data_IF_530334978636
#
_entry.id   IF_530334978636
#
_cell.length_a   1.000
_cell.length_b   1.000
_cell.length_c   1.000
_cell.angle_alpha   90.00
_cell.angle_beta   90.00
_cell.angle_gamma   90.00
#
_symmetry.space_group_name_H-M   'P 1'
#
loop_
_entity.id
_entity.type
_entity.pdbx_description
1 polymer ?
#
# COMPACT_ATOMS: atom_id res chain seq x y z
N UNK A 1 5.16 2.20 18.68
CA UNK A 1 5.18 2.32 19.59
C UNK A 1 4.66 2.04 20.84
N UNK A 2 3.46 1.47 20.68
CA UNK A 2 2.87 0.79 22.05
C UNK A 2 2.35 1.78 23.18
N UNK A 3 2.26 3.53 22.25
CA UNK A 3 1.63 4.21 23.20
C UNK A 3 0.45 4.95 22.52
N UNK A 4 -0.39 5.56 22.63
CA UNK A 4 -1.64 5.86 22.48
C UNK A 4 -1.36 8.17 22.40
N UNK A 5 -0.27 8.05 22.35
CA UNK A 5 0.33 10.17 22.98
C UNK A 5 1.43 10.54 21.95
N UNK A 6 1.66 11.58 22.02
CA UNK A 6 2.30 12.07 20.81
C UNK A 6 4.06 11.43 21.76
N UNK A 7 4.90 10.92 21.00
CA UNK A 7 6.07 10.46 20.93
C UNK A 7 6.81 11.74 20.26
N UNK A 8 7.98 12.02 21.76
CA UNK A 8 8.85 13.38 21.58
C UNK A 8 10.11 12.43 21.49
N UNK A 9 10.72 12.92 20.08
CA UNK A 9 12.23 12.98 19.63
C UNK A 9 13.05 13.77 20.22
N UNK A 10 13.69 13.98 20.66
CA UNK A 10 14.75 14.95 21.13
C UNK A 10 15.87 15.17 19.63
N UNK A 11 15.91 16.83 19.14
CA UNK A 11 16.94 16.91 17.83
C UNK A 11 17.13 18.16 18.04
N UNK A 12 18.23 18.20 17.59
CA UNK A 12 18.96 19.84 17.27
C UNK A 12 18.63 20.49 16.23
N UNK A 13 18.61 22.03 16.40
CA UNK A 13 18.29 22.69 15.00
C UNK A 13 19.46 22.35 14.15
N UNK A 14 18.19 22.88 12.68
CA UNK A 14 19.18 21.75 11.80
C UNK A 14 18.91 20.22 11.29
N UNK A 15 18.97 19.91 12.39
CA UNK A 15 19.32 18.04 12.25
C UNK A 15 18.26 17.84 11.53
N UNK A 16 18.39 16.56 10.19
CA UNK A 16 17.39 16.08 9.65
C UNK A 16 17.41 14.89 10.50
N UNK A 17 16.20 13.97 10.54
CA UNK A 17 15.86 12.81 11.04
C UNK A 17 14.78 12.14 10.57
N UNK A 18 15.44 11.01 9.99
CA UNK A 18 14.08 9.68 9.04
C UNK A 18 13.08 9.11 10.05
N UNK A 19 11.81 9.64 9.80
CA UNK A 19 10.64 9.12 10.56
C UNK A 19 9.80 8.23 9.83
N UNK A 20 10.20 6.73 10.35
CA UNK A 20 9.32 5.65 9.91
C UNK A 20 8.18 5.35 10.13
N UNK A 21 7.18 5.73 9.10
CA UNK A 21 5.36 5.54 9.75
C UNK A 21 5.06 4.24 9.14
N UNK A 22 4.27 3.10 9.81
CA UNK A 22 3.75 1.98 9.25
C UNK A 22 2.39 1.46 9.68
N UNK A 23 1.79 1.75 8.99
CA UNK A 23 0.15 1.76 8.96
C UNK A 23 -0.72 0.19 9.31
N UNK A 24 -0.74 0.07 10.32
CA UNK A 24 -1.25 -1.21 11.27
C UNK A 24 -2.53 -1.33 11.17
N UNK A 25 -3.25 -0.27 10.49
CA UNK A 25 -5.06 -0.28 10.63
C UNK A 25 -5.31 -0.72 9.78
N UNK A 26 -6.70 -1.06 9.38
CA UNK A 26 -7.94 -1.71 8.38
C UNK A 26 -7.87 -1.08 7.09
N UNK A 27 -7.72 -0.04 7.09
CA UNK A 27 -7.78 1.26 6.12
C UNK A 27 -6.47 2.38 5.79
N UNK A 28 -6.43 3.15 4.82
CA UNK A 28 -5.94 4.09 4.90
C UNK A 28 -5.61 5.18 5.84
N UNK A 29 -4.64 5.49 6.10
CA UNK A 29 -3.71 6.66 6.96
C UNK A 29 -3.04 7.74 6.31
N UNK A 30 -3.19 9.23 6.59
CA UNK A 30 -3.48 9.99 5.64
C UNK A 30 -1.85 10.77 7.44
N UNK A 31 -0.67 10.93 6.37
CA UNK A 31 0.43 11.65 7.31
C UNK A 31 0.72 12.60 7.02
N UNK A 32 1.05 14.16 7.63
CA UNK A 32 1.39 15.34 7.27
C UNK A 32 2.02 15.86 8.45
N UNK A 33 3.11 16.62 8.26
CA UNK A 33 3.73 17.87 8.55
C UNK A 33 3.38 18.99 9.03
N UNK A 34 3.76 19.62 10.08
CA UNK A 34 3.42 21.19 10.47
C UNK A 34 4.77 22.10 9.52
N UNK A 35 5.45 21.77 8.91
CA UNK A 35 6.66 22.19 7.79
C UNK A 35 6.93 20.61 6.47
N UNK A 36 8.20 21.82 6.01
CA UNK A 36 8.35 20.56 4.91
C UNK A 36 9.03 19.50 5.37
N UNK A 37 8.72 18.45 4.71
CA UNK A 37 9.32 17.04 4.44
C UNK A 37 9.63 16.82 3.31
N UNK A 38 10.42 15.20 3.21
CA UNK A 38 10.28 14.43 2.00
C UNK A 38 9.82 12.94 2.09
N UNK A 39 9.52 12.71 1.04
CA UNK A 39 8.41 11.22 1.28
C UNK A 39 10.68 10.48 0.68
N UNK A 40 11.17 9.79 1.53
CA UNK A 40 13.06 9.00 0.89
C UNK A 40 12.06 7.64 0.28
N UNK A 41 11.35 6.85 0.78
CA UNK A 41 10.87 5.43 0.84
C UNK A 41 9.13 5.41 1.54
N UNK A 42 8.90 4.06 0.19
CA UNK A 42 7.31 3.69 0.43
C UNK A 42 7.56 2.17 0.13
N UNK A 43 6.98 1.50 1.29
CA UNK A 43 6.95 -0.30 1.50
C UNK A 43 8.35 -0.52 1.07
N UNK A 44 9.27 0.45 1.66
CA UNK A 44 10.73 -0.40 1.85
C UNK A 44 11.81 -0.01 0.40
N UNK A 45 11.09 0.46 -0.34
CA UNK A 45 11.75 1.09 -1.63
C UNK A 45 11.81 2.93 -1.71
N UNK A 46 13.20 3.08 -1.85
CA UNK A 46 13.43 4.25 -2.15
C UNK A 46 12.79 5.20 -3.08
N UNK A 47 12.63 6.34 -3.13
CA UNK A 47 11.84 7.25 -4.04
C UNK A 47 13.23 7.71 -4.44
N UNK A 48 13.27 7.56 -5.97
CA UNK A 48 14.55 8.59 -6.70
C UNK A 48 14.63 10.07 -6.91
N UNK A 49 15.52 10.41 -6.41
CA UNK A 49 15.04 12.27 -6.14
C UNK A 49 14.07 12.68 -5.47
N UNK A 50 13.80 12.29 -4.41
CA UNK A 50 12.77 12.86 -3.59
C UNK A 50 12.52 14.55 -3.46
N UNK A 51 11.81 15.24 -3.50
CA UNK A 51 11.11 16.64 -3.53
C UNK A 51 10.59 16.50 -2.04
N UNK A 52 11.23 17.87 -2.18
CA UNK A 52 9.89 18.70 -0.52
C UNK A 52 8.82 18.84 -1.00
N UNK A 53 8.33 18.28 0.18
CA UNK A 53 6.56 18.43 0.42
C UNK A 53 6.00 19.04 1.33
N UNK A 54 5.23 20.11 0.71
CA UNK A 54 4.71 20.78 1.93
C UNK A 54 3.27 21.37 2.08
N UNK A 55 2.46 21.20 2.77
CA UNK A 55 0.80 21.37 2.77
C UNK A 55 0.17 20.17 1.85
N UNK A 56 0.87 19.15 1.90
CA UNK A 56 0.52 17.72 1.65
C UNK A 56 -0.16 16.90 2.25
N UNK A 57 -0.25 15.84 2.44
CA UNK A 57 -0.59 14.70 3.33
C UNK A 57 -0.07 13.64 2.47
N UNK A 58 0.76 12.57 3.15
CA UNK A 58 0.98 11.14 2.12
C UNK A 58 -0.07 10.23 2.79
N UNK A 59 -0.59 9.73 1.78
CA UNK A 59 -1.77 8.60 2.32
C UNK A 59 -0.31 7.11 2.44
N UNK A 60 -1.18 6.43 3.44
CA UNK A 60 -0.49 5.22 3.56
C UNK A 60 -1.54 4.05 3.87
N UNK A 61 -1.11 3.11 3.09
CA UNK A 61 -2.27 1.90 2.75
C UNK A 61 -2.05 0.70 3.55
N UNK A 62 -3.12 0.83 4.50
CA UNK A 62 -3.14 -0.55 5.19
C UNK A 62 -1.96 -1.88 5.27
N UNK A 63 -1.44 -2.15 6.23
CA UNK A 63 -0.22 -2.65 5.71
C UNK A 63 1.22 -2.01 5.27
N UNK A 64 1.10 -0.60 4.77
CA UNK A 64 1.78 0.25 3.90
C UNK A 64 2.61 0.46 5.05
N UNK A 65 4.34 0.73 4.47
CA UNK A 65 5.02 2.03 5.36
C UNK A 65 5.67 2.97 4.50
N UNK A 66 5.98 4.03 5.07
CA UNK A 66 6.67 5.47 4.63
C UNK A 66 7.64 6.05 5.18
N UNK A 67 8.84 6.33 4.93
CA UNK A 67 10.06 6.84 5.61
C UNK A 67 10.29 8.54 4.87
N UNK A 68 9.64 9.61 6.11
CA UNK A 68 9.61 10.85 5.65
C UNK A 68 10.92 11.09 6.40
N UNK A 69 11.76 12.38 5.83
CA UNK A 69 12.95 12.88 5.95
C UNK A 69 11.83 14.25 6.61
N UNK A 70 12.16 14.90 7.65
CA UNK A 70 12.07 16.07 8.43
C UNK A 70 13.22 16.45 8.85
N UNK A 71 13.34 18.14 8.73
CA UNK A 71 14.33 18.81 9.06
C UNK A 71 14.09 20.06 10.28
N UNK A 72 14.71 20.06 11.44
CA UNK A 72 14.52 20.53 12.77
C UNK A 72 14.74 22.12 12.07
N UNK A 73 13.39 23.07 12.47
CA UNK A 73 13.94 24.55 12.24
C UNK A 73 15.17 25.32 12.98
N UNK A 74 15.74 25.67 12.45
CA UNK A 74 17.36 26.21 12.61
C UNK A 74 16.64 27.48 13.87
N UNK A 75 15.74 28.11 13.99
CA UNK A 75 15.06 28.51 14.78
C UNK A 75 14.40 28.33 16.42
N UNK A 76 14.96 26.52 16.42
CA UNK A 76 14.59 26.21 17.81
C UNK A 76 13.58 25.84 17.65
N UNK A 77 12.52 25.71 17.03
CA UNK A 77 11.01 25.44 16.83
C UNK A 77 11.13 23.72 16.34
N UNK A 78 10.11 22.83 16.87
CA UNK A 78 10.16 21.60 16.64
C UNK A 78 9.13 21.19 15.34
N UNK A 79 9.30 20.48 14.77
CA UNK A 79 8.54 19.69 13.38
C UNK A 79 7.17 18.45 14.25
N UNK A 80 6.20 19.17 13.81
CA UNK A 80 4.92 17.57 14.26
C UNK A 80 4.82 17.25 12.77
N UNK A 81 5.11 15.69 13.04
CA UNK A 81 4.68 14.80 12.07
C UNK A 81 3.10 14.22 12.36
N UNK A 82 2.21 14.45 11.61
CA UNK A 82 0.86 13.61 12.62
C UNK A 82 0.56 12.46 11.39
N UNK A 83 0.30 11.36 12.48
CA UNK A 83 0.61 9.94 12.16
C UNK A 83 -1.03 9.37 11.82
N UNK A 84 -1.91 10.31 12.45
CA UNK A 84 -3.84 10.05 12.61
C UNK A 84 -4.02 11.21 13.19
N UNK A 85 -5.62 11.05 13.71
CA UNK A 85 -6.14 12.45 13.45
C UNK A 85 -5.94 12.71 15.65
N UNK A 86 -5.30 11.58 16.20
CA UNK A 86 -4.79 11.52 17.52
C UNK A 86 -3.82 11.64 18.08
N UNK A 87 -2.63 10.73 17.15
CA UNK A 87 -1.29 11.28 17.61
C UNK A 87 0.19 11.41 16.61
N UNK A 88 1.09 12.48 17.56
CA UNK A 88 1.98 12.92 16.46
C UNK A 88 3.51 12.02 16.76
N UNK A 89 4.45 12.26 15.60
CA UNK A 89 5.83 12.29 16.38
C UNK A 89 6.33 13.94 16.29
N UNK A 90 6.64 14.03 17.34
CA UNK A 90 7.05 15.66 17.60
C UNK A 90 8.64 15.75 17.67
N UNK A 91 9.22 16.42 16.47
CA UNK A 91 10.88 16.03 16.64
C UNK A 91 11.45 17.70 16.67
N UNK A 92 12.59 17.90 18.04
CA UNK A 92 12.82 19.05 17.70
C UNK A 92 13.59 19.35 19.11
N UNK A 93 13.70 20.32 19.79
CA UNK A 93 14.66 20.72 20.93
C UNK A 93 13.46 20.30 22.46
N UNK A 94 13.96 19.38 23.63
CA UNK A 94 12.98 19.21 24.65
C UNK A 94 12.26 20.47 25.07
N UNK A 95 10.84 20.22 25.43
CA UNK A 95 10.06 21.03 25.97
C UNK A 95 9.32 21.92 24.52
N UNK A 96 9.76 22.12 23.68
CA UNK A 96 8.88 22.68 22.93
C UNK A 96 7.83 22.16 22.27
N UNK A 97 6.16 22.96 22.31
CA UNK A 97 5.08 22.26 22.01
C UNK A 97 4.77 23.04 20.31
N UNK A 98 4.31 21.78 19.89
CA UNK A 98 3.44 22.56 17.98
C UNK A 98 2.33 22.14 18.54
N UNK A 99 1.04 22.57 17.78
CA UNK A 99 0.20 22.71 18.02
C UNK A 99 -0.34 21.49 16.76
N UNK A 100 -1.42 20.57 16.61
CA UNK A 100 -1.39 19.84 15.57
C UNK A 100 -1.88 20.73 14.24
N UNK A 101 -1.65 20.63 12.90
CA UNK A 101 -2.00 21.40 12.18
C UNK A 101 -3.59 20.87 11.51
N UNK A 102 -4.16 21.29 10.79
CA UNK A 102 -5.28 20.86 10.03
C UNK A 102 -4.87 19.96 9.16
N UNK A 103 -5.60 18.80 8.82
CA UNK A 103 -5.10 17.84 7.73
C UNK A 103 -5.41 18.88 6.35
N UNK A 104 -3.89 18.60 5.37
CA UNK A 104 -3.87 19.14 4.31
C UNK A 104 -5.58 18.39 3.56
N UNK A 105 -6.18 19.12 2.56
CA UNK A 105 -6.84 18.61 2.10
C UNK A 105 -6.45 18.31 0.49
N UNK A 106 -5.09 18.47 -0.31
CA UNK A 106 -4.23 17.99 -1.52
C UNK A 106 -3.25 16.69 -0.74
N UNK A 107 -3.05 15.96 -1.28
CA UNK A 107 -2.47 14.50 -1.36
C UNK A 107 -1.10 14.71 -1.94
N UNK A 108 -0.17 13.84 -1.66
CA UNK A 108 1.04 14.11 -2.54
C UNK A 108 1.04 12.80 -3.63
N UNK A 109 0.66 13.27 -4.77
CA UNK A 109 0.80 12.17 -5.99
C UNK A 109 1.91 11.33 -6.17
N UNK A 110 1.72 10.21 -6.01
CA UNK A 110 2.81 9.20 -6.15
C UNK A 110 3.14 8.76 -7.56
N UNK A 111 2.66 8.76 -8.40
CA UNK A 111 2.45 8.66 -10.06
C UNK A 111 3.64 9.87 -10.13
N UNK A 112 3.84 11.29 -9.97
CA UNK A 112 4.55 11.98 -10.39
C UNK A 112 5.83 12.56 -9.28
N UNK A 113 5.73 12.19 -8.10
CA UNK A 113 6.92 12.77 -7.36
C UNK A 113 7.67 11.71 -7.16
N UNK A 114 9.20 12.64 -7.27
CA UNK A 114 10.44 12.63 -7.16
C UNK A 114 10.65 12.30 -8.68
N UNK A 115 11.50 11.47 -9.29
CA UNK A 115 12.49 11.69 -10.92
C UNK A 115 12.12 9.91 -11.27
N UNK A 116 12.02 9.94 -12.63
CA UNK A 116 11.55 8.71 -13.14
C UNK A 116 13.75 7.69 -12.99
N UNK A 117 13.11 6.74 -12.71
CA UNK A 117 14.13 5.61 -12.86
C UNK A 117 14.07 3.75 -13.72
N UNK A 118 15.30 3.67 -14.02
CA UNK A 118 14.80 2.22 -14.56
C UNK A 118 14.08 1.40 -13.41
N UNK A 119 13.39 0.22 -13.73
CA UNK A 119 12.41 -0.75 -12.97
C UNK A 119 13.61 -1.64 -13.06
N UNK A 120 14.71 -1.95 -13.88
CA UNK A 120 15.29 -3.25 -13.88
C UNK A 120 14.53 -4.59 -14.96
N UNK A 121 13.27 -4.50 -15.11
CA UNK A 121 12.73 -5.02 -16.48
C UNK A 121 11.89 -3.99 -17.35
N UNK A 122 11.16 -4.64 -18.13
CA UNK A 122 10.42 -3.86 -19.44
C UNK A 122 8.88 -4.20 -19.13
N UNK A 123 8.15 -3.41 -18.71
CA UNK A 123 6.29 -3.72 -18.12
C UNK A 123 5.96 -3.69 -19.54
N UNK A 124 6.68 -2.86 -20.75
CA UNK A 124 5.46 -2.71 -22.09
C UNK A 124 5.89 -4.16 -22.88
N UNK A 125 6.51 -5.06 -22.69
CA UNK A 125 6.58 -6.50 -23.17
C UNK A 125 6.33 -7.37 -22.18
N UNK A 126 5.12 -7.46 -21.49
CA UNK A 126 4.77 -8.76 -20.51
C UNK A 126 4.43 -9.69 -21.05
N UNK A 127 5.42 -10.88 -20.21
CA UNK A 127 5.06 -12.11 -20.53
C UNK A 127 4.02 -12.95 -20.41
N UNK A 128 3.09 -12.03 -19.32
CA UNK A 128 1.35 -12.18 -18.49
C UNK A 128 0.90 -11.07 -18.70
N UNK A 129 -0.70 -11.32 -18.51
CA UNK A 129 -1.47 -9.77 -18.47
C UNK A 129 -2.72 -10.90 -17.48
N UNK A 130 -2.79 -10.24 -16.47
CA UNK A 130 -4.32 -10.65 -15.89
C UNK A 130 -4.71 -9.58 -15.37
N UNK A 131 -6.33 -10.11 -15.29
CA UNK A 131 -7.62 -8.43 -15.04
C UNK A 131 -7.83 -9.08 -13.69
N UNK A 132 -7.90 -8.28 -12.66
CA UNK A 132 -8.13 -8.34 -11.45
C UNK A 132 -9.25 -7.75 -10.84
N UNK A 133 -10.20 -7.52 -11.30
CA UNK A 133 -12.03 -7.00 -11.24
C UNK A 133 -12.48 -7.07 -9.61
N UNK A 134 -12.52 -6.31 -8.88
CA UNK A 134 -12.99 -6.13 -7.43
C UNK A 134 -14.42 -5.88 -7.41
N UNK A 135 -15.64 -6.76 -6.91
CA UNK A 135 -16.62 -6.36 -6.80
C UNK A 135 -17.59 -7.05 -5.94
N UNK A 136 -18.75 -6.91 -5.83
CA UNK A 136 -19.57 -7.61 -5.11
C UNK A 136 -21.15 -8.54 -5.93
N UNK A 137 -20.97 -9.92 -5.54
CA UNK A 137 -22.33 -10.40 -6.01
C UNK A 137 -23.11 -11.33 -5.25
N UNK A 138 -24.41 -11.35 -5.35
CA UNK A 138 -25.13 -11.98 -5.12
C UNK A 138 -24.08 -13.49 -4.79
N UNK A 139 -24.59 -14.34 -3.69
CA UNK A 139 -24.60 -15.87 -3.58
C UNK A 139 -23.81 -16.40 -2.10
N UNK A 140 -23.38 -17.55 -2.17
CA UNK A 140 -23.02 -18.43 -0.47
C UNK A 140 -21.65 -17.79 -0.41
N UNK A 141 -21.47 -17.78 1.11
CA UNK A 141 -19.93 -17.91 1.39
C UNK A 141 -19.78 -18.56 2.95
N UNK A 142 -19.50 -19.57 2.78
CA UNK A 142 -19.88 -20.79 4.21
C UNK A 142 -20.90 -21.31 4.59
N UNK A 143 -21.74 -21.36 3.53
CA UNK A 143 -23.03 -21.54 3.42
C UNK A 143 -24.36 -20.71 3.75
N UNK A 144 -23.54 -19.65 4.39
CA UNK A 144 -24.68 -18.29 4.33
C UNK A 144 -24.80 -17.22 3.30
N UNK A 145 -26.13 -17.14 2.78
CA UNK A 145 -26.69 -16.37 1.66
C UNK A 145 -26.15 -15.10 2.12
N UNK A 146 -26.30 -14.06 1.00
CA UNK A 146 -25.31 -12.79 0.90
C UNK A 146 -24.78 -12.04 0.13
N UNK A 147 -24.50 -10.69 0.17
CA UNK A 147 -23.54 -9.72 -0.95
C UNK A 147 -22.72 -9.76 -0.52
N UNK A 148 -21.72 -10.60 -1.02
CA UNK A 148 -20.30 -11.02 -0.95
C UNK A 148 -19.47 -10.31 -1.52
N UNK A 149 -17.94 -10.24 -1.77
CA UNK A 149 -17.03 -9.67 -2.09
C UNK A 149 -16.57 -10.91 -2.93
N UNK A 150 -16.44 -9.95 -4.39
CA UNK A 150 -15.76 -11.22 -5.20
C UNK A 150 -14.68 -10.65 -6.48
N UNK A 151 -13.74 -11.52 -6.56
CA UNK A 151 -12.39 -10.96 -7.76
C UNK A 151 -12.99 -11.63 -8.92
N UNK A 152 -13.01 -11.46 -10.06
CA UNK A 152 -13.53 -11.28 -11.62
C UNK A 152 -14.70 -12.18 -11.67
N UNK A 153 -15.39 -11.73 -10.55
CA UNK A 153 -17.08 -12.26 -10.36
C UNK A 153 -17.17 -13.56 -9.41
N UNK A 154 -15.75 -13.95 -9.11
CA UNK A 154 -16.04 -15.22 -8.14
C UNK A 154 -15.98 -14.96 -7.15
N UNK A 155 -16.49 -16.38 -6.12
CA UNK A 155 -16.85 -16.29 -4.29
C UNK A 155 -15.66 -17.11 -4.13
N UNK A 156 -15.73 -16.81 -3.02
CA UNK A 156 -14.62 -17.62 -2.01
C UNK A 156 -15.71 -19.08 -1.85
N UNK A 157 -15.30 -20.34 -1.95
CA UNK A 157 -13.83 -20.64 -2.09
C UNK A 157 -13.28 -20.98 -3.20
N UNK A 158 -14.22 -20.65 -4.54
CA UNK A 158 -13.63 -20.90 -5.85
C UNK A 158 -13.18 -19.09 -6.29
N UNK A 159 -12.50 -18.52 -5.95
CA UNK A 159 -11.50 -17.69 -6.16
C UNK A 159 -10.76 -17.64 -7.05
N UNK A 160 -10.04 -16.90 -7.88
CA UNK A 160 -9.12 -17.03 -8.91
C UNK A 160 -8.05 -16.98 -8.44
N UNK A 161 -7.10 -18.11 -9.38
CA UNK A 161 -5.83 -18.55 -9.07
C UNK A 161 -5.10 -17.77 -10.43
N UNK A 162 -4.09 -17.31 -10.23
CA UNK A 162 -3.28 -16.80 -11.11
C UNK A 162 -1.76 -17.82 -11.17
N UNK A 163 -1.69 -18.65 -12.18
CA UNK A 163 -0.31 -19.21 -12.89
C UNK A 163 1.33 -18.33 -13.37
N UNK A 164 1.69 -18.57 -12.75
CA UNK A 164 3.17 -17.92 -13.73
C UNK A 164 4.18 -18.87 -13.61
N UNK A 165 5.44 -18.29 -14.03
CA UNK A 165 6.59 -18.79 -14.40
C UNK A 165 7.55 -18.04 -13.10
N UNK A 166 8.54 -18.83 -12.83
CA UNK A 166 9.59 -17.76 -12.82
C UNK A 166 10.50 -17.42 -13.81
N UNK A 167 10.79 -16.03 -13.65
CA UNK A 167 11.20 -15.12 -14.70
C UNK A 167 10.09 -13.96 -15.28
N UNK A 168 8.73 -14.39 -15.36
CA UNK A 168 7.77 -14.30 -15.72
C UNK A 168 7.61 -12.62 -15.81
N UNK A 169 7.54 -11.84 -16.21
CA UNK A 169 7.29 -10.35 -16.17
C UNK A 169 5.58 -10.27 -16.31
N UNK A 170 4.86 -9.59 -15.24
CA UNK A 170 3.23 -9.81 -14.60
C UNK A 170 2.74 -8.44 -15.16
N UNK A 171 2.19 -8.21 -15.61
CA UNK A 171 1.23 -7.23 -15.86
C UNK A 171 -0.45 -7.36 -15.26
N UNK A 172 -1.06 -6.75 -14.15
CA UNK A 172 -2.10 -7.17 -13.93
C UNK A 172 -2.72 -5.56 -13.70
N UNK A 173 -4.23 -5.54 -14.78
CA UNK A 173 -4.99 -4.81 -14.76
C UNK A 173 -5.91 -4.53 -13.18
N UNK A 174 -6.01 -4.20 -12.17
CA UNK A 174 -6.70 -3.99 -11.18
C UNK A 174 -7.98 -3.22 -11.29
N UNK A 175 -9.04 -3.41 -10.80
CA UNK A 175 -10.51 -2.34 -11.28
C UNK A 175 -11.76 -2.47 -10.17
N UNK A 176 -11.74 -1.49 -9.04
CA UNK A 176 -12.74 -2.05 -8.25
C UNK A 176 -13.94 -0.85 -8.87
N UNK A 177 -15.16 -1.71 -8.69
CA UNK A 177 -16.22 -1.90 -8.66
C UNK A 177 -17.16 -1.85 -7.39
N UNK A 178 -16.41 -1.97 -6.47
CA UNK A 178 -17.20 -2.68 -5.41
C UNK A 178 -18.45 -1.74 -4.57
N UNK A 179 -17.57 -0.16 -4.64
CA UNK A 179 -18.00 1.17 -4.02
C UNK A 179 -17.17 1.17 -2.78
N UNK A 180 -16.72 0.67 -2.19
CA UNK A 180 -15.71 0.49 -0.89
C UNK A 180 -14.41 0.88 -1.49
N UNK A 181 -13.61 1.24 -0.66
CA UNK A 181 -11.61 0.70 -0.57
C UNK A 181 -11.44 -0.17 -0.23
N UNK A 182 -10.14 -0.44 -0.86
CA UNK A 182 -9.27 -1.85 -0.86
C UNK A 182 -8.25 -2.22 -0.50
N UNK A 183 -7.45 -1.98 0.32
CA UNK A 183 -6.20 -2.20 0.04
C UNK A 183 -6.09 -3.84 -0.51
N UNK A 184 -5.40 -3.72 -1.19
CA UNK A 184 -4.82 -4.97 -2.09
C UNK A 184 -3.22 -5.05 -1.45
N UNK A 185 -3.38 -6.51 -1.27
CA UNK A 185 -1.94 -7.27 -0.54
C UNK A 185 -1.53 -8.36 -1.64
N UNK A 186 -0.17 -8.54 -2.57
CA UNK A 186 0.39 -9.78 -2.63
C UNK A 186 1.43 -9.92 -2.14
N UNK A 187 1.44 -10.72 -1.16
CA UNK A 187 2.84 -12.03 -0.75
C UNK A 187 3.38 -12.19 -1.46
N UNK A 188 5.13 -12.01 -1.08
CA UNK A 188 6.19 -12.56 -0.98
C UNK A 188 6.97 -11.74 -2.79
N UNK A 189 5.72 -10.94 -3.32
CA UNK A 189 6.32 -9.99 -4.09
C UNK A 189 6.09 -8.16 -4.20
N UNK A 190 6.97 -7.66 -5.03
CA UNK A 190 6.76 -6.56 -4.67
C UNK A 190 5.88 -6.08 -6.41
N UNK A 191 5.33 -5.00 -6.36
CA UNK A 191 4.30 -4.65 -7.55
C UNK A 191 4.84 -3.42 -7.78
N UNK A 192 5.22 -2.40 -8.56
CA UNK A 192 5.17 -1.47 -9.42
C UNK A 192 3.87 -0.97 -9.96
N UNK A 193 3.75 0.20 -9.46
CA UNK A 193 2.58 1.25 -10.23
C UNK A 193 2.90 1.42 -11.64
N UNK A 194 2.50 1.15 -12.61
CA UNK A 194 2.95 1.72 -13.79
C UNK A 194 1.28 2.66 -14.56
N UNK A 195 0.63 2.67 -14.06
CA UNK A 195 -0.72 3.76 -14.39
C UNK A 195 -2.27 3.64 -13.02
N UNK A 196 -2.66 4.94 -12.95
CA UNK A 196 -3.98 5.03 -11.76
C UNK A 196 -5.11 5.72 -13.31
N UNK A 197 -5.75 4.84 -13.48
CA UNK A 197 -7.38 5.67 -14.34
C UNK A 197 -7.19 6.19 -15.51
N UNK A 198 -5.58 5.19 -16.03
CA UNK A 198 -4.73 5.38 -17.73
C UNK A 198 -4.00 6.83 -17.50
N UNK A 199 -3.73 7.26 -16.45
CA UNK A 199 -2.58 7.81 -16.51
C UNK A 199 -1.13 7.63 -16.17
N UNK A 200 -0.50 7.40 -17.12
CA UNK A 200 0.86 6.62 -16.52
C UNK A 200 1.83 7.50 -15.49
N UNK A 201 2.08 6.54 -14.57
CA UNK A 201 3.62 6.86 -13.65
C UNK A 201 4.69 7.72 -14.60
N UNK A 202 5.06 8.75 -13.98
CA UNK A 202 6.41 9.72 -14.55
C UNK A 202 7.13 10.26 -13.54
N UNK A 203 6.54 9.79 -12.11
CA UNK A 203 7.73 10.25 -11.22
C UNK A 203 8.67 9.23 -10.65
N UNK A 204 9.17 8.61 -9.98
CA UNK A 204 10.04 7.81 -9.50
C UNK A 204 9.03 6.15 -9.26
N UNK A 205 9.70 5.16 -9.91
CA UNK A 205 9.26 4.20 -9.88
C UNK A 205 8.89 3.71 -8.23
N UNK A 206 7.07 3.33 -8.16
CA UNK A 206 6.37 3.45 -7.21
C UNK A 206 5.74 2.30 -6.71
N UNK A 207 6.62 1.59 -6.01
CA UNK A 207 6.77 0.37 -5.44
C UNK A 207 5.80 0.07 -4.46
N UNK A 208 5.12 -1.09 -4.28
CA UNK A 208 4.14 -1.00 -3.19
C UNK A 208 3.85 -2.93 -3.09
N UNK A 209 3.70 -2.43 -1.28
CA UNK A 209 3.40 -4.20 -1.35
C UNK A 209 1.66 -4.36 -1.07
N UNK A 210 1.39 -3.20 -0.62
CA UNK A 210 0.00 -3.18 -0.52
C UNK A 210 -0.53 -1.78 -1.20
N UNK A 211 -1.39 -2.06 -1.76
CA UNK A 211 -2.23 -0.76 -2.83
C UNK A 211 -3.62 -0.27 -2.63
N UNK A 212 -3.90 1.13 -2.33
CA UNK A 212 -4.97 1.46 -1.90
C UNK A 212 -5.78 1.93 -3.07
N UNK A 213 -6.98 0.78 -3.46
CA UNK A 213 -7.73 0.96 -4.61
C UNK A 213 -8.95 1.60 -4.15
N UNK A 214 -9.33 2.90 -4.63
CA UNK A 214 -10.81 3.67 -3.72
C UNK A 214 -11.85 2.83 -4.74
N UNK A 215 -12.53 3.42 -4.60
CA UNK A 215 -14.11 3.31 -5.26
C UNK A 215 -14.12 4.02 -6.78
N UNK A 216 -14.26 2.85 -7.67
CA UNK A 216 -14.12 3.32 -9.45
C UNK A 216 -12.69 3.54 -9.63
N UNK A 217 -11.24 3.62 -8.95
CA UNK A 217 -10.26 3.47 -9.39
C UNK A 217 -9.65 2.26 -10.15
N UNK A 218 -8.63 2.72 -10.78
CA UNK A 218 -8.04 1.21 -11.88
C UNK A 218 -6.36 1.31 -11.45
N UNK A 219 -5.52 0.74 -11.69
CA UNK A 219 -4.26 0.44 -11.69
C UNK A 219 -4.00 -0.30 -12.61
N UNK A 220 -2.93 0.15 -13.37
CA UNK A 220 -1.81 -0.92 -13.95
C UNK A 220 -0.95 -1.26 -13.71
N UNK A 221 -0.42 -2.62 -12.24
CA UNK A 221 0.63 -2.94 -11.88
C UNK A 221 1.53 -3.79 -12.44
N UNK A 222 2.70 -3.71 -12.36
CA UNK A 222 3.61 -4.85 -12.84
C UNK A 222 4.49 -5.52 -11.66
N UNK A 223 5.16 -6.66 -11.86
CA UNK A 223 6.27 -7.43 -11.25
C UNK A 223 6.74 -8.58 -11.80
N UNK A 224 7.87 -8.82 -11.01
CA UNK A 224 8.59 -10.25 -11.58
C UNK A 224 8.05 -10.81 -10.88
N UNK A 225 8.16 -12.02 -11.34
CA UNK A 225 7.90 -13.34 -10.64
C UNK A 225 8.72 -13.86 -10.43
N UNK A 226 9.65 -13.72 -9.38
CA UNK A 226 11.30 -14.23 -9.07
C UNK A 226 11.14 -14.74 -7.35
N UNK A 227 9.80 -15.29 -6.85
CA UNK A 227 9.82 -15.51 -5.90
C UNK A 227 8.53 -16.96 -5.95
N UNK A 228 9.45 -18.58 -5.86
CA UNK A 228 8.58 -19.83 -6.53
C UNK A 228 8.06 -19.89 -5.36
N UNK A 229 6.79 -20.54 -5.01
CA UNK A 229 5.44 -20.80 -4.55
C UNK A 229 4.26 -21.03 -5.06
N UNK A 230 3.44 -20.71 -4.00
CA UNK A 230 2.09 -20.07 -3.66
C UNK A 230 1.43 -19.10 -3.03
N UNK A 231 0.96 -18.33 -3.25
CA UNK A 231 1.17 -16.69 -2.94
C UNK A 231 -0.40 -16.07 -2.58
N UNK A 232 -0.50 -15.89 -1.69
CA UNK A 232 -2.17 -15.27 -1.15
C UNK A 232 -1.71 -13.84 -1.67
N UNK A 233 -3.33 -13.24 -2.68
CA UNK A 233 -3.17 -12.14 -2.89
C UNK A 233 -4.79 -11.40 -1.71
N UNK A 234 -4.66 -11.05 -1.64
CA UNK A 234 -5.98 -10.70 -0.79
C UNK A 234 -5.99 -8.80 -0.08
N UNK A 235 -7.69 -8.15 0.72
CA UNK A 235 -7.38 -7.35 0.92
C UNK A 235 -6.86 -7.04 2.04
N UNK A 236 -6.26 -6.05 2.39
CA UNK A 236 -5.29 -5.70 3.78
C UNK A 236 -6.44 -5.26 4.86
N UNK A 237 -7.49 -4.95 4.44
CA UNK A 237 -8.65 -4.93 5.12
C UNK A 237 -9.26 -6.25 5.99
N UNK A 238 -8.77 -7.12 6.78
CA UNK A 238 -9.20 -8.28 7.15
C UNK A 238 -10.45 -9.03 7.30
N UNK A 239 -11.78 -7.55 7.92
CA UNK A 239 -12.84 -8.08 7.81
C UNK A 239 -12.97 -8.43 5.93
N UNK A 240 -12.67 -7.71 5.04
CA UNK A 240 -12.95 -8.16 3.85
C UNK A 240 -12.56 -9.50 3.29
N UNK A 241 -11.12 -9.45 3.41
CA UNK A 241 -10.59 -11.04 3.46
C UNK A 241 -11.05 -12.06 4.13
N UNK A 242 -11.57 -11.85 5.19
CA UNK A 242 -12.29 -13.21 6.19
C UNK A 242 -13.49 -13.35 5.46
N UNK A 243 -13.93 -12.37 5.00
CA UNK A 243 -15.32 -12.18 3.84
C UNK A 243 -15.39 -12.93 2.36
N UNK A 244 -14.05 -13.46 1.66
CA UNK A 244 -13.66 -13.79 0.55
C UNK A 244 -13.08 -12.98 -0.20
N UNK A 245 -12.29 -11.78 0.23
CA UNK A 245 -11.65 -11.09 -1.11
C UNK A 245 -10.17 -11.69 -0.65
N UNK A 246 -10.04 -12.37 -1.71
CA UNK A 246 -9.14 -13.63 -1.74
C UNK A 246 -8.79 -13.80 -3.24
N UNK A 247 -7.49 -14.16 -3.53
CA UNK A 247 -6.73 -14.92 -4.84
C UNK A 247 -5.63 -15.32 -4.73
N UNK A 248 -5.23 -16.22 -5.41
CA UNK A 248 -3.70 -16.54 -5.04
C UNK A 248 -3.05 -16.57 -6.44
N UNK A 249 -1.68 -16.42 -6.27
CA UNK A 249 -0.40 -16.63 -6.74
C UNK A 249 0.16 -17.92 -7.38
N UNK A 250 -0.01 -18.49 -7.98
CA UNK A 250 0.94 -19.94 -8.18
C UNK A 250 2.38 -20.22 -8.87
N UNK A 251 3.20 -20.52 -8.65
CA UNK A 251 4.27 -21.31 -9.56
C UNK A 251 3.78 -22.14 -10.29
N UNK A 252 4.13 -22.44 -11.44
CA UNK A 252 4.18 -23.78 -12.63
C UNK A 252 4.89 -24.55 -11.57
N UNK A 253 4.64 -25.80 -11.44
CA UNK A 253 4.91 -27.01 -11.05
C UNK A 253 4.76 -26.90 -9.08
N UNK A 254 4.46 -25.70 -8.45
CA UNK A 254 4.22 -26.01 -7.16
C UNK A 254 2.87 -26.84 -7.09
N UNK A 255 2.86 -27.46 -5.58
CA UNK A 255 1.80 -28.08 -5.11
C UNK A 255 2.12 -28.02 -3.50
N UNK A 256 0.63 -28.12 -2.92
CA UNK A 256 0.34 -27.79 -1.76
C UNK A 256 -0.70 -29.06 -1.50
N UNK A 257 -0.99 -29.52 0.11
CA UNK A 257 -1.94 -30.77 0.44
C UNK A 257 -2.64 -29.96 1.23
N UNK A 258 -2.34 -28.41 1.31
CA UNK A 258 -3.82 -27.04 1.80
C UNK A 258 -4.85 -27.35 0.85
N UNK A 259 -5.61 -26.87 1.01
CA UNK A 259 -7.11 -26.55 0.29
C UNK A 259 -7.92 -25.60 0.89
N UNK A 260 -7.77 -24.33 -0.45
CA UNK A 260 -8.95 -23.25 -0.20
C UNK A 260 -10.06 -24.11 0.66
N UNK A 261 -10.96 -23.15 2.07
CA UNK A 261 -11.82 -23.31 2.80
C UNK A 261 -11.45 -25.16 3.02
N UNK A 262 -10.76 -25.46 3.13
CA UNK A 262 -10.13 -27.31 3.70
C UNK A 262 -10.39 -26.90 5.68
N UNK A 263 -9.98 -27.84 6.52
CA UNK A 263 -9.93 -28.19 7.88
C UNK A 263 -9.18 -27.30 8.43
N UNK A 264 -7.94 -26.81 7.32
CA UNK A 264 -7.08 -25.87 8.27
C UNK A 264 -7.47 -24.46 8.16
N UNK A 265 -8.78 -24.02 8.10
CA UNK A 265 -9.28 -22.61 7.78
C UNK A 265 -8.68 -21.39 7.23
N UNK A 266 -8.16 -21.56 6.33
CA UNK A 266 -7.13 -20.82 5.62
C UNK A 266 -7.36 -19.05 5.54
N UNK A 267 -7.84 -18.46 6.76
CA UNK A 267 -7.82 -17.21 6.83
C UNK A 267 -6.65 -16.52 6.77
N UNK A 268 -6.57 -15.47 6.23
CA UNK A 268 -5.48 -14.59 6.22
C UNK A 268 -5.45 -13.89 7.61
N UNK A 269 -4.57 -13.33 8.02
CA UNK A 269 -4.37 -13.23 9.09
C UNK A 269 -4.44 -11.52 9.77
#
# INVERSE_FOLDING_TARGET
NGKAEDLRVPAEPGQRVRVRVTNTDNGPMHVWTTGSCRLLATDGTEVHQPTEVFGRSVTLTAGGRADLEVKVPSGGTAVRIQVSKATAVIVGPPGVTVLAPPQPTDELDLLTYGSPAPLGFDPSHPTLQFDYRIGRRPGFVRGWPGLWWSINGRLFPNVPMYVVREGDIVVVHIANHSGEVHPMHLHGHHEVVLARNGVAATGSPWWVDSLNVSPNESYDIAFVANNPGIWMDHCHNLKHAAQGMIAHLMYEGFDTPYRIAGPADNQPE
#
